data_IF_145775480459
#
_entry.id   IF_145775480459
#
_cell.length_a   1.000
_cell.length_b   1.000
_cell.length_c   1.000
_cell.angle_alpha   90.00
_cell.angle_beta   90.00
_cell.angle_gamma   90.00
#
_symmetry.space_group_name_H-M   'P 1'
#
loop_
_entity.id
_entity.type
_entity.pdbx_description
1 polymer ?
#
# COMPACT_ATOMS: atom_id res chain seq x y z
N UNK A 1 -14.93 -6.25 -2.97
CA UNK A 1 -13.89 -6.73 -1.37
C UNK A 1 -14.99 -7.87 -1.48
N UNK A 2 -14.96 -8.99 -0.77
CA UNK A 2 -15.87 -10.39 0.40
C UNK A 2 -15.67 -10.19 1.44
N UNK A 3 -16.76 -10.17 2.15
CA UNK A 3 -16.80 -10.72 3.84
C UNK A 3 -17.38 -11.95 3.65
N UNK A 4 -16.44 -12.68 4.57
CA UNK A 4 -16.81 -14.03 4.70
C UNK A 4 -17.04 -14.28 6.09
N UNK A 5 -18.27 -14.94 6.26
CA UNK A 5 -18.91 -15.57 7.41
C UNK A 5 -18.35 -16.63 7.83
N UNK A 6 -18.90 -16.67 9.41
CA UNK A 6 -18.11 -17.85 10.43
C UNK A 6 -18.73 -19.51 9.64
N UNK A 7 -20.09 -19.46 8.67
CA UNK A 7 -20.43 -20.44 8.24
C UNK A 7 -20.15 -20.72 6.53
N UNK A 8 -18.45 -20.30 6.35
CA UNK A 8 -17.76 -20.03 5.24
C UNK A 8 -18.76 -19.21 4.21
N UNK A 9 -20.09 -19.13 4.40
CA UNK A 9 -20.39 -18.11 3.23
C UNK A 9 -19.83 -17.09 3.35
N UNK A 10 -20.06 -15.99 2.29
CA UNK A 10 -19.38 -14.76 1.75
C UNK A 10 -20.49 -13.72 1.31
N UNK A 11 -20.49 -12.63 1.28
CA UNK A 11 -21.50 -11.35 0.53
C UNK A 11 -20.68 -10.73 0.13
N UNK A 12 -20.48 -10.34 -1.68
CA UNK A 12 -19.63 -9.29 -1.85
C UNK A 12 -20.13 -7.97 -1.78
N UNK A 13 -19.07 -7.11 -1.27
CA UNK A 13 -19.31 -5.74 -1.06
C UNK A 13 -18.59 -4.66 -1.97
N UNK A 14 -19.25 -3.84 -2.33
CA UNK A 14 -19.03 -2.83 -3.08
C UNK A 14 -18.65 -3.20 -4.76
N UNK A 15 -18.12 -2.22 -5.47
CA UNK A 15 -18.09 -2.53 -6.72
C UNK A 15 -16.47 -2.99 -7.00
N UNK A 16 -16.11 -3.98 -8.43
CA UNK A 16 -14.74 -4.23 -8.27
C UNK A 16 -14.22 -3.04 -8.89
N UNK A 17 -13.02 -2.70 -8.41
CA UNK A 17 -12.41 -1.50 -8.80
C UNK A 17 -10.70 -1.95 -8.70
N UNK A 18 -10.06 -1.11 -9.56
CA UNK A 18 -8.58 -0.91 -9.53
C UNK A 18 -7.83 -2.41 -9.06
N UNK A 19 -6.61 -2.82 -9.28
CA UNK A 19 -6.19 -3.76 -9.16
C UNK A 19 -5.47 -3.97 -7.55
N UNK A 20 -6.33 -4.31 -6.74
CA UNK A 20 -6.21 -4.70 -5.56
C UNK A 20 -4.64 -5.60 -5.11
N UNK A 21 -3.33 -5.13 -4.83
CA UNK A 21 -2.51 -6.14 -4.32
C UNK A 21 -2.25 -6.30 -2.74
N UNK A 22 -2.92 -5.40 -1.92
CA UNK A 22 -2.28 -5.28 -0.73
C UNK A 22 -3.46 -4.56 0.09
N UNK A 23 -3.90 -4.76 1.59
CA UNK A 23 -4.78 -4.39 2.17
C UNK A 23 -4.89 -4.16 4.01
N UNK A 24 -5.40 -3.54 4.40
CA UNK A 24 -5.29 -3.60 5.97
C UNK A 24 -6.20 -2.92 6.91
N UNK A 25 -6.74 -3.09 7.52
CA UNK A 25 -8.18 -2.71 8.08
C UNK A 25 -7.71 -1.66 9.32
N UNK A 26 -8.12 -0.04 9.63
CA UNK A 26 -8.06 0.37 10.66
C UNK A 26 -8.78 0.14 11.67
N UNK A 27 -8.32 0.21 12.80
CA UNK A 27 -9.21 0.37 14.18
C UNK A 27 -10.54 0.55 14.06
N UNK A 28 -11.46 1.92 13.09
CA UNK A 28 -12.36 1.85 12.95
C UNK A 28 -12.88 0.84 11.74
N UNK A 29 -12.57 -0.08 11.17
CA UNK A 29 -13.13 -1.26 10.45
C UNK A 29 -12.94 -0.85 9.38
N UNK A 30 -12.69 0.62 8.76
CA UNK A 30 -12.09 0.92 7.17
C UNK A 30 -10.85 -0.10 6.77
N UNK A 31 -10.86 -0.64 5.41
CA UNK A 31 -10.23 -1.09 4.70
C UNK A 31 -9.14 -0.50 4.19
N UNK A 32 -7.84 0.25 4.22
CA UNK A 32 -7.21 0.46 3.33
C UNK A 32 -6.62 -0.66 2.16
N UNK A 33 -6.66 -0.06 0.70
CA UNK A 33 -6.63 -0.54 -0.12
C UNK A 33 -5.13 0.16 -1.03
N UNK A 34 -4.34 -0.82 -1.52
CA UNK A 34 -3.16 -0.24 -2.37
C UNK A 34 -3.25 -1.16 -3.57
N UNK A 35 -3.55 -0.16 -4.72
CA UNK A 35 -3.89 -0.66 -5.93
C UNK A 35 -2.38 -0.72 -6.79
N UNK A 36 -2.33 -1.62 -7.15
CA UNK A 36 -0.84 -2.15 -8.05
C UNK A 36 -1.42 -1.92 -9.63
N UNK A 37 -1.70 -0.48 -9.96
CA UNK A 37 -1.95 0.00 -11.51
C UNK A 37 -1.42 -0.43 -12.74
N UNK A 38 -0.56 -0.95 -12.78
CA UNK A 38 0.89 -1.03 -13.52
C UNK A 38 0.46 -2.69 -14.09
N UNK A 39 -0.41 -3.55 -13.39
CA UNK A 39 -1.17 -4.31 -14.37
C UNK A 39 -2.43 -4.62 -15.42
N UNK A 40 -2.96 -3.37 -15.38
CA UNK A 40 -4.04 -2.87 -16.21
C UNK A 40 -3.23 -1.54 -16.55
N UNK A 41 -1.95 -1.25 -16.85
CA UNK A 41 -1.22 0.16 -17.30
C UNK A 41 -2.08 1.31 -16.74
N UNK A 42 -2.79 1.14 -15.22
CA UNK A 42 -3.34 2.65 -14.38
C UNK A 42 -2.56 2.96 -13.90
N UNK A 43 -2.90 4.42 -13.03
CA UNK A 43 -2.40 4.58 -11.61
C UNK A 43 -2.81 3.50 -10.64
N UNK A 44 -1.85 3.87 -9.74
CA UNK A 44 -2.05 2.65 -8.48
C UNK A 44 -2.31 3.43 -7.36
N UNK A 45 -3.48 3.67 -6.89
CA UNK A 45 -3.89 4.75 -5.65
C UNK A 45 -3.85 3.84 -4.19
N UNK A 46 -3.66 4.77 -3.19
CA UNK A 46 -4.30 4.21 -1.86
C UNK A 46 -6.10 4.56 -1.78
N UNK A 47 -6.16 3.97 -1.48
CA UNK A 47 -7.76 4.25 -1.27
C UNK A 47 -7.75 3.44 0.46
N UNK A 48 -9.44 3.78 0.88
CA UNK A 48 -10.05 3.49 2.05
C UNK A 48 -11.36 3.10 1.05
N UNK A 49 -11.99 1.99 2.00
CA UNK A 49 -13.09 1.64 1.90
C UNK A 49 -13.79 1.11 3.06
N UNK A 50 -14.94 1.46 3.34
CA UNK A 50 -16.03 1.17 4.47
C UNK A 50 -16.87 0.31 4.13
N UNK A 51 -16.58 -1.11 4.56
CA UNK A 51 -17.32 -2.21 4.81
C UNK A 51 -19.11 -1.61 4.73
N UNK A 52 -19.25 -1.05 5.97
CA UNK A 52 -20.71 -0.52 6.28
C UNK A 52 -21.16 0.22 5.08
N UNK A 53 -20.77 1.31 4.83
CA UNK A 53 -21.61 2.14 3.73
C UNK A 53 -21.15 1.92 2.54
N UNK A 54 -20.32 1.51 2.26
CA UNK A 54 -19.87 0.59 1.10
C UNK A 54 -19.07 1.59 0.20
N UNK A 55 -18.27 2.45 0.51
CA UNK A 55 -18.08 3.79 -0.03
C UNK A 55 -16.55 3.61 -0.25
N UNK A 56 -16.18 4.11 -1.17
CA UNK A 56 -14.44 4.43 -1.58
C UNK A 56 -14.43 5.84 -1.36
N UNK A 57 -12.90 5.83 -0.69
CA UNK A 57 -12.21 6.86 -0.70
C UNK A 57 -11.17 7.40 -1.34
N UNK A 58 -10.47 8.34 -2.37
CA UNK A 58 -9.20 7.98 -2.78
C UNK A 58 -7.99 8.58 -1.64
N UNK A 59 -7.03 8.16 -1.38
CA UNK A 59 -6.11 8.84 0.40
C UNK A 59 -5.18 9.33 -0.57
N UNK A 60 -4.56 8.53 -1.92
CA UNK A 60 -2.88 9.68 -2.31
C UNK A 60 -3.39 8.70 -3.75
N UNK A 61 -3.19 9.64 -4.67
CA UNK A 61 -3.00 9.38 -6.39
C UNK A 61 -1.06 9.54 -6.67
N UNK A 62 -0.60 10.85 -5.77
CA UNK A 62 0.47 11.13 -5.77
C UNK A 62 1.22 11.58 -4.33
N UNK A 63 2.73 11.31 -4.23
CA UNK A 63 3.27 11.76 -2.80
C UNK A 63 4.46 12.17 -2.93
N UNK A 64 4.89 13.23 -2.99
CA UNK A 64 6.04 14.11 -3.42
C UNK A 64 6.26 14.31 -4.59
N UNK A 65 5.06 14.47 -5.28
CA UNK A 65 5.65 14.73 -6.61
C UNK A 65 5.52 13.61 -7.92
N UNK A 66 5.26 12.27 -7.24
CA UNK A 66 5.49 11.16 -7.78
C UNK A 66 3.96 10.49 -8.25
N UNK A 67 3.77 9.99 -9.17
CA UNK A 67 2.26 9.51 -8.82
C UNK A 67 2.21 7.89 -8.93
N UNK A 68 1.50 7.55 -7.74
CA UNK A 68 1.46 6.17 -7.61
C UNK A 68 0.97 5.71 -8.79
N UNK A 69 1.60 4.07 -8.81
CA UNK A 69 1.87 3.48 -9.85
C UNK A 69 1.39 1.90 -9.57
N UNK A 70 2.24 1.38 -8.63
CA UNK A 70 2.24 0.42 -7.64
C UNK A 70 2.27 -0.08 -6.42
N UNK A 71 1.40 0.87 -5.97
CA UNK A 71 0.75 0.93 -4.01
C UNK A 71 0.45 -0.73 -3.79
N UNK A 72 1.57 -0.85 -2.90
CA UNK A 72 1.71 -2.16 -2.06
C UNK A 72 1.79 -2.45 -0.63
N UNK A 73 1.20 -3.77 0.22
CA UNK A 73 0.95 -3.60 1.23
C UNK A 73 1.26 -2.23 2.22
N UNK A 74 -0.10 -1.78 2.11
CA UNK A 74 -0.43 -0.96 3.17
C UNK A 74 0.07 -1.22 5.11
N UNK A 75 0.76 0.02 5.44
CA UNK A 75 0.72 -1.01 7.13
C UNK A 75 0.38 0.37 8.28
N UNK A 76 -0.66 0.16 9.29
CA UNK A 76 -0.94 1.17 9.99
C UNK A 76 -0.51 1.20 11.11
N UNK A 77 0.05 2.10 11.85
CA UNK A 77 0.56 2.56 13.18
C UNK A 77 -0.82 2.98 13.88
N UNK A 78 -0.23 2.98 15.19
CA UNK A 78 -0.95 3.18 16.64
C UNK A 78 -1.49 4.79 16.12
N UNK A 79 -0.79 5.18 15.84
CA UNK A 79 -1.38 7.03 15.52
C UNK A 79 -2.07 7.02 14.56
N UNK A 80 -2.53 5.75 13.43
CA UNK A 80 -3.04 6.36 12.40
C UNK A 80 -2.25 6.29 10.93
N UNK A 81 -0.60 6.70 11.14
CA UNK A 81 -0.21 6.53 9.90
C UNK A 81 -0.18 5.72 8.86
N UNK A 82 -0.97 5.73 7.59
CA UNK A 82 -0.07 4.65 6.88
C UNK A 82 0.88 4.51 5.95
N UNK A 83 1.26 3.78 6.31
CA UNK A 83 3.04 3.31 5.37
C UNK A 83 2.28 2.38 4.28
N UNK A 84 2.65 3.03 3.03
CA UNK A 84 2.95 2.33 1.92
C UNK A 84 3.69 1.82 1.19
N UNK A 85 3.99 0.83 0.70
CA UNK A 85 5.43 0.75 -0.93
C UNK A 85 4.25 0.86 -2.10
N UNK A 86 4.93 2.23 -3.10
CA UNK A 86 5.07 1.82 -4.28
C UNK A 86 6.22 1.05 -4.90
N UNK A 87 6.15 -0.24 -5.02
CA UNK A 87 7.25 -1.42 -5.30
C UNK A 87 7.44 -1.20 -6.76
N UNK A 88 7.38 0.02 -7.45
CA UNK A 88 7.89 0.67 -8.50
C UNK A 88 7.46 0.90 -9.33
N UNK A 89 8.37 1.83 -10.73
CA UNK A 89 7.91 3.24 -11.72
C UNK A 89 7.70 2.58 -13.10
N UNK A 90 7.91 0.99 -13.05
CA UNK A 90 8.19 0.93 -14.48
C UNK A 90 6.58 0.81 -15.23
N UNK A 91 6.74 1.22 -16.64
CA UNK A 91 6.04 0.87 -17.06
C UNK A 91 4.88 -0.20 -17.74
N UNK A 92 5.51 -1.21 -17.22
CA UNK A 92 4.27 -2.26 -17.09
C UNK A 92 5.07 -3.70 -16.26
N UNK A 93 4.32 -4.20 -15.73
CA UNK A 93 4.64 -5.42 -14.79
C UNK A 93 5.70 -6.30 -15.40
N UNK A 94 5.91 -6.79 -16.87
CA UNK A 94 7.04 -7.36 -17.26
C UNK A 94 8.72 -6.78 -16.80
N UNK A 95 8.50 -5.51 -16.27
CA UNK A 95 9.58 -4.87 -16.90
C UNK A 95 10.12 -4.80 -15.20
N UNK A 96 8.85 -4.98 -14.00
CA UNK A 96 9.13 -4.47 -12.52
C UNK A 96 9.57 -5.43 -11.80
N UNK A 97 10.44 -6.36 -12.05
CA UNK A 97 11.32 -7.43 -11.36
C UNK A 97 12.82 -7.16 -12.10
N UNK A 98 13.27 -6.16 -12.77
CA UNK A 98 14.86 -6.17 -13.48
C UNK A 98 15.94 -5.80 -12.57
N UNK A 99 15.42 -5.60 -11.39
CA UNK A 99 16.67 -5.28 -9.82
C UNK A 99 16.55 -3.57 -9.97
N UNK A 100 15.95 -3.13 -10.91
CA UNK A 100 15.49 -1.42 -10.49
C UNK A 100 15.42 -0.93 -9.31
N UNK A 101 16.04 0.26 -8.70
CA UNK A 101 16.05 0.72 -7.98
C UNK A 101 14.64 1.53 -7.50
N UNK A 102 13.75 1.63 -8.37
CA UNK A 102 12.58 2.72 -9.03
C UNK A 102 11.31 3.10 -7.69
N UNK A 103 11.64 1.80 -6.73
CA UNK A 103 10.67 1.57 -5.52
C UNK A 103 10.97 2.73 -4.79
N UNK A 104 10.21 3.04 -3.63
CA UNK A 104 10.01 3.69 -2.90
C UNK A 104 9.04 3.61 -1.63
N UNK A 105 9.17 4.00 -0.42
CA UNK A 105 7.88 3.85 0.85
C UNK A 105 7.59 5.13 1.10
N UNK A 106 6.40 5.08 1.21
CA UNK A 106 5.77 6.69 1.37
C UNK A 106 4.98 6.63 2.67
N UNK A 107 4.69 7.48 3.05
CA UNK A 107 3.10 7.70 4.73
C UNK A 107 2.28 8.72 4.00
N UNK A 108 1.07 8.26 4.03
CA UNK A 108 0.15 9.15 4.39
C UNK A 108 -0.77 9.18 6.02
N UNK A 109 -0.59 10.43 6.13
CA UNK A 109 -1.24 10.53 7.84
C UNK A 109 -2.49 11.25 7.66
N UNK A 110 -3.11 11.46 8.90
CA UNK A 110 -4.04 11.04 9.61
C UNK A 110 -4.71 12.24 8.82
N UNK A 111 -3.96 13.35 9.24
CA UNK A 111 -4.52 14.99 8.38
C UNK A 111 -4.30 14.86 6.76
N UNK A 112 -4.37 14.15 6.27
CA UNK A 112 -4.02 13.84 4.70
C UNK A 112 -2.71 14.29 4.31
N UNK A 113 -2.29 14.66 4.76
CA UNK A 113 -0.39 14.66 4.61
C UNK A 113 0.16 13.86 3.88
N UNK A 114 0.83 13.43 3.14
CA UNK A 114 1.65 12.67 2.42
C UNK A 114 3.29 13.00 2.41
N UNK A 115 4.14 11.93 2.34
CA UNK A 115 5.59 12.46 1.88
C UNK A 115 6.04 10.58 1.57
N UNK A 116 7.03 11.06 0.86
CA UNK A 116 8.36 9.78 0.68
C UNK A 116 9.26 9.78 1.70
N UNK A 117 8.96 8.59 2.59
CA UNK A 117 10.12 7.82 3.54
C UNK A 117 11.57 7.54 3.44
N UNK A 118 11.10 6.42 2.41
CA UNK A 118 12.70 5.78 1.84
C UNK A 118 12.33 5.61 0.08
N UNK A 119 13.72 5.75 -0.34
CA UNK A 119 13.94 5.64 -2.39
C UNK A 119 14.76 4.85 -2.24
N UNK A 120 15.13 4.77 -3.75
CA UNK A 120 15.98 3.80 -3.97
C UNK A 120 15.89 2.17 -3.77
N UNK A 121 14.57 1.74 -3.96
CA UNK A 121 14.39 0.27 -3.21
C UNK A 121 13.96 -0.63 -4.27
N UNK A 122 14.41 -1.58 -4.55
CA UNK A 122 14.64 -2.45 -5.33
C UNK A 122 13.33 -3.31 -5.09
N UNK A 123 12.21 -3.16 -6.06
CA UNK A 123 10.75 -3.72 -5.49
C UNK A 123 10.24 -3.89 -4.01
N UNK A 124 10.32 -2.75 -2.97
CA UNK A 124 9.85 -3.21 -2.15
C UNK A 124 8.32 -3.66 -1.81
N UNK A 125 8.01 -4.98 -1.35
CA UNK A 125 6.90 -5.83 -1.58
C UNK A 125 6.40 -5.97 0.22
N UNK A 126 6.84 -5.67 0.78
CA UNK A 126 6.47 -6.54 2.15
C UNK A 126 6.70 -5.55 2.94
N UNK A 127 6.00 -4.60 4.18
CA UNK A 127 6.09 -4.25 4.93
C UNK A 127 5.68 -4.34 6.49
N UNK A 128 6.19 -4.19 7.62
CA UNK A 128 6.43 -4.58 8.98
C UNK A 128 6.60 -3.64 9.89
N UNK A 129 5.67 -3.04 10.88
CA UNK A 129 6.32 -2.35 11.74
C UNK A 129 6.68 -3.17 13.30
N UNK A 130 7.86 -2.53 13.78
CA UNK A 130 8.75 -3.48 14.96
C UNK A 130 7.10 -2.93 16.12
N UNK A 131 6.76 -3.61 17.04
CA UNK A 131 5.94 -3.50 17.98
C UNK A 131 5.99 -2.40 18.98
N UNK A 132 7.53 -1.63 19.09
CA UNK A 132 7.46 -0.43 20.02
C UNK A 132 7.28 0.81 18.93
N UNK A 133 6.96 0.45 17.70
CA UNK A 133 6.44 1.38 16.41
C UNK A 133 7.46 2.23 16.13
N UNK A 134 8.99 1.89 16.39
CA UNK A 134 10.04 2.93 16.17
C UNK A 134 10.80 2.22 14.92
N UNK A 135 10.36 1.58 13.93
CA UNK A 135 10.96 0.62 12.90
C UNK A 135 10.16 0.42 12.36
N UNK A 136 10.14 0.95 11.03
CA UNK A 136 9.17 -0.18 9.89
C UNK A 136 10.31 -0.94 9.23
N UNK A 137 10.22 -2.09 8.39
CA UNK A 137 11.07 -3.11 8.07
C UNK A 137 10.31 -3.17 6.56
N UNK A 138 11.13 -3.38 5.49
CA UNK A 138 10.54 -3.33 4.40
C UNK A 138 11.46 -4.91 3.83
N UNK A 139 10.50 -5.42 2.88
CA UNK A 139 11.17 -7.04 2.19
C UNK A 139 11.43 -6.32 0.92
N UNK A 140 12.38 -6.23 0.30
CA UNK A 140 12.88 -5.94 -1.10
C UNK A 140 12.82 -7.29 -1.99
N UNK A 141 12.37 -6.96 -2.74
CA UNK A 141 11.82 -8.58 -3.58
C UNK A 141 12.90 -8.75 -4.87
N UNK A 142 13.58 -8.05 -5.25
CA UNK A 142 14.20 -8.06 -6.26
C UNK A 142 16.21 -7.78 -6.27
N UNK A 143 16.38 -6.93 -4.54
CA UNK A 143 17.19 -7.09 -4.16
C UNK A 143 17.45 -8.52 -3.09
N UNK A 144 16.54 -9.10 -2.71
CA UNK A 144 16.81 -10.32 -1.88
C UNK A 144 17.27 -10.20 -0.39
N UNK A 145 16.92 -9.00 0.18
CA UNK A 145 17.34 -8.42 1.45
C UNK A 145 15.64 -8.08 2.24
N UNK A 146 16.05 -7.54 3.33
CA UNK A 146 14.93 -6.74 4.27
C UNK A 146 15.94 -5.64 4.87
N UNK A 147 15.07 -4.60 4.71
CA UNK A 147 15.73 -3.26 5.30
C UNK A 147 14.91 -3.02 6.17
N UNK A 148 15.58 -1.93 7.06
CA UNK A 148 15.26 -1.17 8.02
C UNK A 148 15.28 0.61 8.25
N UNK A 149 14.17 0.90 8.25
CA UNK A 149 13.87 2.26 8.81
C UNK A 149 13.83 3.18 9.92
N UNK A 150 14.62 3.79 10.90
CA UNK A 150 14.00 4.05 11.58
C UNK A 150 12.20 5.29 11.50
N UNK A 151 11.70 5.12 12.41
CA UNK A 151 10.53 5.80 12.17
C UNK A 151 9.83 6.92 13.22
N UNK A 152 9.62 7.90 13.39
CA UNK A 152 9.24 9.08 14.40
C UNK A 152 7.89 9.00 14.51
#
# INVERSE_FOLDING_TARGET
MVQIHGDASFTELGTKTGATNGINATKDGKIIIANFGIYDGVAGPLESFDPITQTREILATEVGGRTLTASNYPIIDNFGNIYCANSTSAPVWMNALDGRDDGFIYVVRPDGSSQILAENLCFPNGLALSADGKYLYCCQTSACNIMRFEIA
#
